data_IF_032974261707
#
_entry.id   IF_032974261707
#
_cell.length_a   1.000
_cell.length_b   1.000
_cell.length_c   1.000
_cell.angle_alpha   90.00
_cell.angle_beta   90.00
_cell.angle_gamma   90.00
#
_symmetry.space_group_name_H-M   'P 1'
#
loop_
_entity.id
_entity.type
_entity.pdbx_description
1 polymer ?
#
# COMPACT_ATOMS: atom_id res chain seq x y z
N UNK A 1 39.95 33.52 -34.61
CA UNK A 1 39.52 32.37 -35.64
C UNK A 1 38.56 31.38 -35.01
N UNK A 2 37.77 31.94 -35.22
CA UNK A 2 36.10 30.81 -35.88
C UNK A 2 35.95 30.11 -34.42
N UNK A 3 34.83 30.26 -33.42
CA UNK A 3 34.46 29.06 -32.72
C UNK A 3 32.98 29.16 -33.97
N UNK A 4 32.74 28.05 -34.36
CA UNK A 4 31.14 28.00 -34.40
C UNK A 4 30.62 26.62 -33.16
N UNK A 5 29.64 27.45 -33.04
CA UNK A 5 28.23 26.72 -32.34
C UNK A 5 27.97 26.00 -32.81
N UNK A 6 27.09 24.98 -32.22
CA UNK A 6 25.82 24.69 -33.04
C UNK A 6 25.80 22.56 -32.29
N UNK A 7 25.67 22.35 -31.79
CA UNK A 7 25.23 21.02 -31.14
C UNK A 7 23.89 20.84 -30.54
N UNK A 8 22.58 21.49 -30.48
CA UNK A 8 21.50 21.32 -30.21
C UNK A 8 20.98 19.67 -29.81
N UNK A 9 20.98 19.52 -28.93
CA UNK A 9 20.16 18.68 -28.70
C UNK A 9 18.63 18.31 -28.66
N UNK A 10 18.45 18.09 -29.94
CA UNK A 10 16.51 17.85 -29.80
C UNK A 10 16.57 16.53 -28.83
N UNK A 11 15.74 16.73 -28.02
CA UNK A 11 15.13 15.48 -27.01
C UNK A 11 14.21 14.72 -27.86
N UNK A 12 14.96 13.51 -28.28
CA UNK A 12 13.64 12.81 -28.87
C UNK A 12 13.33 12.25 -27.95
N UNK A 13 11.85 12.76 -27.75
CA UNK A 13 10.16 12.69 -26.61
C UNK A 13 10.63 10.99 -27.21
N UNK A 14 10.96 10.36 -25.93
CA UNK A 14 10.84 8.76 -25.86
C UNK A 14 9.22 8.66 -26.17
N UNK A 15 8.20 8.46 -28.00
CA UNK A 15 7.35 7.67 -28.14
C UNK A 15 7.13 6.77 -27.12
N UNK A 16 6.12 7.15 -25.51
CA UNK A 16 5.65 6.06 -25.14
C UNK A 16 4.12 5.28 -25.49
N UNK A 17 4.73 5.30 -26.52
CA UNK A 17 3.21 4.31 -27.56
C UNK A 17 3.19 2.48 -26.92
N UNK A 18 2.11 3.05 -25.63
CA UNK A 18 1.70 1.30 -25.57
C UNK A 18 1.04 0.57 -26.44
N UNK A 19 2.20 -0.21 -26.97
CA UNK A 19 2.69 -1.73 -27.71
C UNK A 19 1.73 -2.67 -27.73
N UNK A 20 1.04 -3.68 -27.72
CA UNK A 20 0.05 -4.51 -27.69
C UNK A 20 0.19 -5.52 -29.09
N UNK A 21 0.75 -6.19 -28.82
CA UNK A 21 0.76 -7.41 -29.86
C UNK A 21 -0.06 -8.45 -30.72
N UNK A 22 -0.84 -8.32 -31.33
CA UNK A 22 -2.38 -8.89 -31.37
C UNK A 22 -2.33 -9.71 -32.58
N UNK A 23 -2.52 -11.07 -32.05
CA UNK A 23 -2.35 -12.62 -32.89
C UNK A 23 -3.76 -12.75 -32.96
N UNK A 24 -4.01 -12.81 -35.00
CA UNK A 24 -4.92 -12.95 -35.21
C UNK A 24 -5.08 -14.48 -35.84
N UNK A 25 -5.16 -15.74 -35.79
CA UNK A 25 -5.11 -16.59 -36.21
C UNK A 25 -5.92 -17.09 -37.76
N UNK A 26 -6.51 -16.25 -37.68
CA UNK A 26 -7.34 -16.53 -39.13
C UNK A 26 -8.90 -16.43 -39.03
N UNK A 27 -9.46 -16.13 -37.82
CA UNK A 27 -11.08 -16.12 -37.71
C UNK A 27 -11.36 -15.27 -38.82
N UNK A 28 -12.50 -15.87 -39.05
CA UNK A 28 -13.21 -15.10 -40.41
C UNK A 28 -13.89 -13.61 -40.12
N UNK A 29 -13.66 -13.49 -38.84
CA UNK A 29 -14.37 -12.41 -38.69
C UNK A 29 -12.88 -11.79 -38.13
N UNK A 30 -12.28 -10.60 -38.53
CA UNK A 30 -11.30 -9.08 -37.76
C UNK A 30 -12.20 -8.68 -37.05
N UNK A 31 -11.59 -8.38 -36.06
CA UNK A 31 -11.84 -8.05 -34.32
C UNK A 31 -11.53 -6.44 -35.01
N UNK A 32 -12.55 -5.41 -34.75
CA UNK A 32 -12.57 -4.39 -35.21
C UNK A 32 -12.08 -3.54 -33.79
N UNK A 33 -11.09 -2.96 -33.58
CA UNK A 33 -10.83 -2.43 -32.18
C UNK A 33 -11.74 -0.47 -32.54
N UNK A 34 -12.65 -0.37 -31.33
CA UNK A 34 -13.24 0.75 -31.16
C UNK A 34 -11.45 2.13 -31.20
N UNK A 35 -12.07 3.12 -31.76
CA UNK A 35 -11.33 4.18 -31.33
C UNK A 35 -10.97 4.82 -30.34
N UNK A 36 -11.53 4.58 -29.28
CA UNK A 36 -11.40 4.65 -27.72
C UNK A 36 -10.05 4.22 -27.45
N UNK A 37 -10.03 2.91 -27.96
CA UNK A 37 -8.45 1.66 -27.42
C UNK A 37 -7.63 2.25 -28.26
N UNK A 38 -8.05 2.43 -29.83
CA UNK A 38 -6.84 2.81 -30.87
C UNK A 38 -6.35 4.01 -30.36
N UNK A 39 -6.97 4.63 -29.76
CA UNK A 39 -6.32 6.46 -29.79
C UNK A 39 -4.94 6.19 -28.76
N UNK A 40 -5.00 5.13 -27.62
CA UNK A 40 -4.30 5.02 -26.65
C UNK A 40 -3.17 3.81 -26.51
N UNK A 41 -3.72 2.96 -27.67
CA UNK A 41 -2.89 1.92 -27.65
C UNK A 41 -2.40 1.87 -29.23
N UNK A 42 -0.90 1.00 -29.65
CA UNK A 42 -0.56 0.69 -30.90
C UNK A 42 -0.54 -1.24 -30.71
N UNK A 43 -1.58 -1.56 -31.81
CA UNK A 43 -1.34 -2.74 -32.21
C UNK A 43 -0.70 -3.50 -33.18
N UNK A 44 0.24 -3.78 -32.97
CA UNK A 44 0.91 -4.47 -34.16
C UNK A 44 0.45 -5.76 -34.29
N UNK A 45 -0.39 -6.22 -35.74
CA UNK A 45 -1.12 -7.66 -35.79
C UNK A 45 -0.44 -8.34 -36.49
N UNK A 46 -0.41 -9.57 -36.24
CA UNK A 46 0.61 -11.14 -36.47
C UNK A 46 -0.90 -11.75 -36.78
N UNK A 47 -0.19 -12.82 -38.05
CA UNK A 47 -1.33 -14.18 -38.09
C UNK A 47 -0.57 -14.97 -37.79
N UNK A 48 0.91 -15.30 -37.58
CA UNK A 48 1.28 -16.90 -37.38
C UNK A 48 2.11 -16.65 -36.09
N UNK A 49 1.60 -17.75 -35.18
CA UNK A 49 2.92 -18.03 -33.94
C UNK A 49 4.25 -17.90 -33.91
N UNK A 50 4.99 -17.98 -35.06
CA UNK A 50 6.21 -18.18 -35.30
C UNK A 50 6.48 -16.60 -35.43
N UNK A 51 5.86 -15.92 -35.90
CA UNK A 51 6.22 -14.46 -36.51
C UNK A 51 6.27 -13.69 -34.96
N UNK A 52 5.11 -14.05 -34.47
CA UNK A 52 4.87 -13.38 -33.42
C UNK A 52 6.11 -13.98 -32.18
N UNK A 53 6.51 -15.16 -31.94
CA UNK A 53 7.28 -15.33 -30.94
C UNK A 53 9.40 -14.46 -31.47
N UNK A 54 9.23 -14.73 -32.66
CA UNK A 54 10.54 -13.96 -34.00
C UNK A 54 10.39 -12.66 -33.37
N UNK A 55 9.01 -11.62 -33.08
CA UNK A 55 8.99 -10.63 -32.60
C UNK A 55 9.40 -10.46 -31.15
N UNK A 56 8.69 -10.89 -30.50
CA UNK A 56 8.98 -10.85 -28.99
C UNK A 56 10.17 -11.14 -28.57
N UNK A 57 11.19 -11.95 -29.36
CA UNK A 57 12.37 -12.10 -28.68
C UNK A 57 13.47 -11.14 -29.08
N UNK A 58 13.10 -10.12 -30.25
CA UNK A 58 13.58 -8.79 -30.85
C UNK A 58 13.12 -7.48 -29.82
N UNK A 59 11.67 -7.36 -29.97
CA UNK A 59 11.36 -6.32 -29.17
C UNK A 59 10.07 -7.18 -28.39
N UNK A 60 10.20 -6.50 -26.82
CA UNK A 60 9.28 -6.66 -25.70
C UNK A 60 8.35 -6.17 -25.55
N UNK A 61 7.43 -6.99 -26.15
CA UNK A 61 5.50 -6.35 -25.77
C UNK A 61 5.10 -7.00 -24.40
N UNK A 62 4.82 -5.95 -23.66
CA UNK A 62 4.70 -6.06 -22.23
C UNK A 62 2.95 -6.81 -22.01
N UNK A 63 2.35 -6.49 -23.57
CA UNK A 63 1.02 -7.60 -23.46
C UNK A 63 0.63 -7.95 -25.02
N UNK A 64 0.23 -8.90 -24.66
CA UNK A 64 -0.50 -9.68 -25.96
C UNK A 64 -1.55 -10.59 -25.94
N UNK A 65 -2.64 -9.56 -26.98
CA UNK A 65 -3.89 -10.78 -27.30
C UNK A 65 -3.49 -11.59 -28.04
N UNK A 66 -4.58 -12.50 -27.97
CA UNK A 66 -5.03 -14.15 -29.03
C UNK A 66 -6.24 -13.47 -29.38
N UNK A 67 -6.94 -14.29 -30.36
CA UNK A 67 -8.74 -14.29 -30.49
C UNK A 67 -8.23 -16.04 -30.89
N UNK A 68 -9.15 -16.62 -29.66
CA UNK A 68 -8.91 -18.03 -29.17
C UNK A 68 -10.16 -18.34 -30.21
N UNK A 69 -11.26 -17.51 -31.01
CA UNK A 69 -12.30 -18.66 -31.82
C UNK A 69 -11.96 -19.53 -32.74
N UNK A 70 -12.59 -20.90 -33.10
CA UNK A 70 -12.52 -21.48 -34.52
C UNK A 70 -11.19 -22.13 -34.49
N UNK A 71 -10.44 -22.03 -33.30
CA UNK A 71 -8.69 -22.44 -33.26
C UNK A 71 -9.27 -24.24 -33.65
N UNK A 72 -8.15 -24.66 -34.66
CA UNK A 72 -8.11 -26.10 -35.48
C UNK A 72 -6.89 -26.77 -33.60
N UNK A 73 -7.43 -27.60 -33.67
CA UNK A 73 -6.34 -28.46 -32.27
C UNK A 73 -4.58 -28.20 -32.26
N UNK A 74 -3.96 -28.30 -34.26
CA UNK A 74 -2.67 -27.72 -34.17
C UNK A 74 -2.41 -26.30 -33.70
N UNK A 75 -3.45 -25.44 -33.43
CA UNK A 75 -3.56 -23.94 -33.52
C UNK A 75 -3.71 -23.96 -32.00
N UNK A 76 -3.94 -24.40 -31.02
CA UNK A 76 -4.29 -24.48 -29.91
C UNK A 76 -2.79 -24.99 -29.28
N UNK A 77 -2.45 -25.69 -29.53
CA UNK A 77 -1.18 -26.21 -29.32
C UNK A 77 0.56 -25.27 -29.53
N UNK A 78 0.15 -24.50 -30.86
CA UNK A 78 1.30 -23.39 -30.74
C UNK A 78 0.76 -22.30 -30.01
N UNK A 79 -0.16 -21.69 -29.86
CA UNK A 79 -1.02 -20.84 -28.47
C UNK A 79 -0.08 -21.55 -27.57
N UNK A 80 -0.23 -22.35 -27.24
CA UNK A 80 0.07 -22.82 -25.69
C UNK A 80 1.29 -22.62 -25.50
N UNK A 81 1.92 -23.38 -26.91
CA UNK A 81 3.64 -23.14 -26.61
C UNK A 81 3.84 -21.76 -26.65
N UNK A 82 3.68 -21.05 -27.81
CA UNK A 82 3.72 -18.98 -27.78
C UNK A 82 3.73 -18.26 -26.25
N UNK A 83 2.53 -18.61 -25.40
CA UNK A 83 2.55 -18.28 -24.27
C UNK A 83 3.32 -19.08 -23.56
N UNK A 84 3.44 -20.12 -23.37
CA UNK A 84 4.49 -20.64 -22.18
C UNK A 84 6.10 -19.95 -22.81
N UNK A 85 6.27 -19.91 -23.84
CA UNK A 85 7.97 -19.67 -24.36
C UNK A 85 8.10 -18.15 -24.13
N UNK A 86 7.03 -17.16 -24.09
CA UNK A 86 6.96 -15.94 -23.68
C UNK A 86 6.19 -15.54 -22.39
N UNK A 87 7.58 -15.61 -21.86
CA UNK A 87 6.81 -15.52 -19.73
C UNK A 87 6.75 -13.38 -19.49
N UNK A 88 7.37 -12.69 -20.19
CA UNK A 88 7.45 -11.64 -20.17
C UNK A 88 6.22 -11.14 -20.73
N UNK A 89 5.67 -11.53 -21.36
CA UNK A 89 4.42 -11.22 -22.17
C UNK A 89 2.83 -11.67 -21.51
N UNK A 90 1.81 -10.79 -21.29
CA UNK A 90 0.93 -10.92 -20.57
C UNK A 90 -0.35 -11.11 -21.67
N UNK A 91 -0.42 -12.26 -21.52
CA UNK A 91 -1.36 -12.78 -23.14
C UNK A 91 -2.87 -12.59 -21.96
N UNK A 92 -3.90 -11.78 -23.47
CA UNK A 92 -5.12 -12.10 -22.83
C UNK A 92 -5.86 -12.53 -23.81
N UNK A 93 -6.70 -13.49 -23.98
CA UNK A 93 -7.68 -14.00 -24.41
C UNK A 93 -8.59 -13.09 -25.02
N UNK A 94 -8.93 -13.51 -26.74
CA UNK A 94 -10.43 -12.80 -26.99
C UNK A 94 -11.19 -13.87 -27.51
N UNK A 95 -12.46 -13.80 -27.51
CA UNK A 95 -13.53 -15.40 -27.46
C UNK A 95 -14.58 -14.40 -27.84
N UNK A 96 -15.51 -15.09 -28.65
CA UNK A 96 -17.36 -15.38 -28.29
C UNK A 96 -17.27 -16.04 -27.25
N UNK A 97 -18.96 -15.66 -26.79
CA UNK A 97 -19.40 -16.17 -25.20
C UNK A 97 -19.35 -17.72 -25.11
N UNK A 98 -19.96 -18.47 -26.76
CA UNK A 98 -20.20 -19.62 -26.78
C UNK A 98 -18.72 -20.34 -26.66
N UNK A 99 -18.11 -19.89 -26.99
CA UNK A 99 -16.27 -20.94 -27.41
C UNK A 99 -15.75 -20.83 -25.48
N UNK A 100 -16.40 -20.28 -24.28
CA UNK A 100 -16.41 -20.55 -22.93
C UNK A 100 -17.02 -21.70 -22.46
N UNK A 101 -17.91 -22.79 -23.45
CA UNK A 101 -18.31 -23.77 -22.79
C UNK A 101 -17.64 -24.96 -22.94
N UNK A 102 -16.66 -24.41 -23.82
CA UNK A 102 -15.56 -25.82 -24.26
C UNK A 102 -14.69 -26.05 -23.38
N UNK A 103 -14.35 -27.37 -22.63
CA UNK A 103 -13.03 -27.53 -21.32
C UNK A 103 -12.12 -27.01 -21.74
N UNK A 104 -11.86 -27.73 -23.07
CA UNK A 104 -10.49 -26.54 -23.20
C UNK A 104 -9.72 -25.76 -23.60
N UNK A 105 -11.01 -24.89 -23.86
CA UNK A 105 -11.06 -23.48 -23.91
C UNK A 105 -10.41 -22.65 -22.07
N UNK A 106 -11.56 -22.92 -21.68
CA UNK A 106 -11.89 -23.32 -20.32
C UNK A 106 -9.94 -23.16 -19.53
N UNK A 107 -9.72 -24.36 -19.60
CA UNK A 107 -8.71 -25.03 -18.66
C UNK A 107 -7.17 -23.85 -19.47
N UNK A 108 -7.23 -23.75 -20.89
CA UNK A 108 -6.05 -23.05 -21.19
C UNK A 108 -6.33 -21.53 -21.33
N UNK A 109 -7.06 -20.96 -20.95
CA UNK A 109 -7.45 -19.22 -20.47
C UNK A 109 -7.14 -19.19 -18.99
N UNK A 110 -7.50 -20.53 -17.82
CA UNK A 110 -7.25 -20.55 -16.60
C UNK A 110 -5.48 -20.77 -16.19
N UNK A 111 -5.11 -21.42 -17.36
CA UNK A 111 -4.12 -21.90 -16.84
C UNK A 111 -2.85 -20.99 -17.42
N UNK A 112 -3.05 -20.23 -18.46
CA UNK A 112 -2.10 -19.53 -19.47
C UNK A 112 -2.07 -18.06 -19.83
N UNK A 113 -3.29 -17.68 -20.03
CA UNK A 113 -4.00 -16.34 -19.84
C UNK A 113 -3.82 -15.51 -18.39
N UNK A 114 -3.67 -13.90 -18.98
CA UNK A 114 -3.46 -13.52 -17.60
C UNK A 114 -5.41 -12.41 -17.72
N UNK A 115 -6.00 -12.76 -18.92
CA UNK A 115 -7.26 -12.55 -18.85
C UNK A 115 -7.76 -12.76 -20.02
N UNK A 116 -9.58 -12.49 -19.80
CA UNK A 116 -9.93 -12.60 -21.17
C UNK A 116 -11.05 -11.76 -21.32
N UNK A 117 -11.36 -11.51 -22.78
CA UNK A 117 -12.72 -11.02 -22.76
C UNK A 117 -13.41 -11.37 -24.15
N UNK A 118 -14.86 -11.21 -23.83
CA UNK A 118 -16.04 -11.15 -24.40
C UNK A 118 -16.25 -10.97 -25.65
N UNK A 119 -16.38 -11.14 -26.94
CA UNK A 119 -16.36 -10.24 -28.32
C UNK A 119 -18.50 -10.52 -28.48
N UNK A 120 -18.60 -9.48 -28.92
CA UNK A 120 -18.48 -8.25 -29.69
C UNK A 120 -17.68 -7.42 -28.84
N UNK A 121 -17.05 -6.81 -28.84
CA UNK A 121 -16.25 -5.64 -28.15
C UNK A 121 -17.05 -4.02 -27.66
N UNK A 122 -17.76 -3.86 -29.57
CA UNK A 122 -18.59 -2.16 -29.49
C UNK A 122 -19.64 -1.76 -28.26
N UNK A 123 -19.50 -2.71 -27.40
CA UNK A 123 -20.68 -2.63 -25.92
C UNK A 123 -19.64 -1.30 -25.43
N UNK A 124 -20.02 -0.61 -24.61
CA UNK A 124 -19.28 0.42 -23.75
C UNK A 124 -18.83 -0.06 -22.47
N UNK A 125 -19.57 -0.83 -22.18
CA UNK A 125 -18.60 -1.85 -21.25
C UNK A 125 -17.55 -2.84 -21.10
N UNK A 126 -17.58 -3.30 -22.47
CA UNK A 126 -16.63 -4.18 -23.32
C UNK A 126 -15.04 -3.40 -23.31
N UNK A 127 -15.59 -2.02 -24.14
CA UNK A 127 -14.21 -1.45 -24.35
C UNK A 127 -13.59 -1.04 -22.65
N UNK A 128 -14.21 -0.34 -21.90
CA UNK A 128 -14.02 0.21 -20.55
C UNK A 128 -12.94 -0.70 -19.86
N UNK A 129 -13.50 -2.48 -19.73
CA UNK A 129 -13.01 -3.34 -19.57
C UNK A 129 -11.89 -3.72 -19.76
N UNK A 130 -11.68 -3.92 -21.29
CA UNK A 130 -10.81 -4.10 -22.14
C UNK A 130 -9.48 -2.95 -21.82
N UNK A 131 -10.25 -1.83 -22.09
CA UNK A 131 -8.91 -0.97 -21.41
C UNK A 131 -8.55 -0.58 -20.07
N UNK A 132 -8.90 -1.62 -19.47
CA UNK A 132 -8.92 -1.18 -17.97
C UNK A 132 -7.71 -2.65 -17.85
N UNK A 133 -8.04 -3.85 -18.37
CA UNK A 133 -6.92 -5.35 -18.19
C UNK A 133 -6.14 -4.44 -18.84
N UNK A 134 -5.58 -4.22 -20.30
CA UNK A 134 -4.54 -3.76 -20.85
C UNK A 134 -3.87 -2.77 -20.15
N UNK A 135 -4.75 -1.68 -19.45
CA UNK A 135 -3.75 -0.90 -18.84
C UNK A 135 -3.00 -1.70 -17.64
N UNK A 136 -3.78 -2.50 -16.76
CA UNK A 136 -3.40 -3.41 -15.86
C UNK A 136 -2.26 -4.37 -16.01
N UNK A 137 -2.40 -5.22 -17.39
CA UNK A 137 -1.48 -6.42 -17.63
C UNK A 137 -0.42 -5.44 -18.29
N UNK A 138 -0.06 -4.27 -18.82
CA UNK A 138 1.17 -3.29 -19.25
C UNK A 138 1.32 -2.93 -18.12
N UNK A 139 0.97 -2.28 -17.05
CA UNK A 139 1.78 -1.84 -15.60
C UNK A 139 2.30 -2.89 -14.86
N UNK A 140 2.00 -4.08 -15.08
CA UNK A 140 2.76 -5.56 -14.51
C UNK A 140 3.90 -5.57 -15.12
N UNK A 141 4.38 -5.52 -16.63
CA UNK A 141 5.60 -5.84 -17.20
C UNK A 141 6.30 -4.33 -16.81
N UNK A 142 6.19 -3.22 -16.84
CA UNK A 142 6.28 -1.87 -17.06
C UNK A 142 7.44 -1.95 -15.51
N UNK A 143 6.58 -2.34 -14.42
CA UNK A 143 7.21 -2.90 -12.89
C UNK A 143 8.19 -3.78 -12.98
N UNK A 144 8.06 -5.17 -13.68
CA UNK A 144 9.14 -5.91 -13.83
C UNK A 144 10.23 -5.05 -14.41
N UNK A 145 10.36 -4.32 -15.48
CA UNK A 145 11.38 -3.23 -16.06
C UNK A 145 12.08 -3.00 -14.63
N UNK A 146 13.75 -3.46 -14.21
CA UNK A 146 14.04 -2.29 -13.61
C UNK A 146 14.24 -1.32 -12.84
N UNK A 147 14.04 -0.91 -11.77
CA UNK A 147 13.35 0.63 -11.37
C UNK A 147 13.81 1.60 -11.57
N UNK A 148 14.85 1.74 -12.72
CA UNK A 148 15.48 2.88 -13.19
C UNK A 148 14.60 3.95 -13.68
N UNK A 149 13.59 3.52 -13.81
CA UNK A 149 12.33 4.58 -15.05
C UNK A 149 11.31 4.77 -14.43
N UNK A 150 10.70 4.29 -12.67
CA UNK A 150 9.38 4.69 -12.39
C UNK A 150 9.58 6.33 -11.96
N UNK A 151 9.28 7.00 -12.79
CA UNK A 151 9.54 8.44 -12.44
C UNK A 151 8.78 9.06 -11.37
N UNK A 152 7.67 8.32 -10.82
CA UNK A 152 6.11 8.89 -10.09
C UNK A 152 5.78 7.83 -8.94
N UNK A 153 7.10 7.14 -8.63
CA UNK A 153 6.73 6.30 -6.98
C UNK A 153 7.83 7.10 -6.50
N UNK A 154 7.73 7.86 -5.46
CA UNK A 154 8.72 8.22 -4.71
C UNK A 154 8.74 6.70 -3.82
N UNK A 155 9.93 6.20 -3.93
CA UNK A 155 10.40 5.61 -3.09
C UNK A 155 11.08 5.88 -2.14
N UNK A 156 11.18 6.67 -1.03
CA UNK A 156 11.12 6.93 -0.02
C UNK A 156 11.69 6.34 1.30
N UNK A 157 12.63 5.75 1.54
CA UNK A 157 13.25 4.98 2.73
C UNK A 157 12.17 3.76 2.57
N UNK A 158 12.28 3.04 1.35
CA UNK A 158 11.63 1.28 1.08
C UNK A 158 9.66 2.00 1.52
N UNK A 159 9.52 2.79 1.67
CA UNK A 159 8.32 3.40 1.42
C UNK A 159 7.37 3.54 0.07
N UNK A 160 6.18 2.88 -0.26
CA UNK A 160 5.67 2.79 -1.41
C UNK A 160 4.35 3.07 -1.39
N UNK A 161 4.01 4.06 -2.43
CA UNK A 161 2.62 4.60 -2.38
C UNK A 161 2.40 5.57 -3.48
N UNK A 162 1.35 5.90 -3.95
CA UNK A 162 0.90 7.54 -4.95
C UNK A 162 -0.04 7.70 -4.56
N UNK A 163 -1.22 7.67 -3.41
CA UNK A 163 -2.14 8.74 -2.86
C UNK A 163 -2.07 9.78 -2.50
N UNK A 164 -2.62 10.55 -2.80
CA UNK A 164 -2.14 12.04 -2.24
C UNK A 164 -2.14 12.16 -0.43
N UNK A 165 -2.58 11.19 0.45
CA UNK A 165 -2.56 10.94 1.82
C UNK A 165 -0.95 11.07 2.00
N UNK A 166 -0.35 9.55 0.95
CA UNK A 166 1.17 9.26 0.82
C UNK A 166 1.90 10.43 0.92
N UNK A 167 1.62 10.83 -0.32
CA UNK A 167 2.50 12.04 -0.87
C UNK A 167 2.45 13.68 -0.02
N UNK A 168 1.24 13.62 0.45
CA UNK A 168 1.22 14.60 2.25
C UNK A 168 2.38 14.14 2.69
N UNK A 169 2.58 12.89 3.15
CA UNK A 169 3.22 12.52 4.28
C UNK A 169 4.89 12.53 4.52
N UNK A 170 4.88 12.20 2.67
CA UNK A 170 6.26 12.20 1.86
C UNK A 170 6.98 13.96 2.33
N UNK A 171 5.86 14.92 1.61
CA UNK A 171 6.41 16.28 1.82
C UNK A 171 6.29 17.11 3.48
N UNK A 172 5.66 15.94 4.19
CA UNK A 172 5.66 16.26 5.81
C UNK A 172 7.29 15.94 6.46
N UNK A 173 7.71 14.56 5.74
CA UNK A 173 8.93 13.82 6.49
C UNK A 173 10.10 15.32 5.72
N UNK A 174 10.02 15.50 4.74
CA UNK A 174 10.94 16.52 3.86
C UNK A 174 11.17 17.56 4.83
N UNK A 175 10.50 18.36 5.25
CA UNK A 175 10.05 18.96 5.81
C UNK A 175 10.60 18.91 7.68
N UNK A 176 9.91 18.26 8.12
CA UNK A 176 10.29 17.80 9.36
C UNK A 176 11.55 17.16 9.94
N UNK A 177 12.28 16.55 8.65
CA UNK A 177 13.60 16.24 8.77
C UNK A 177 15.05 16.86 9.34
N UNK A 178 14.44 18.23 8.96
CA UNK A 178 15.48 19.35 8.84
C UNK A 178 15.03 20.10 10.22
N UNK A 179 15.02 19.53 11.20
CA UNK A 179 14.98 19.98 12.33
C UNK A 179 15.04 18.97 13.56
N UNK A 180 15.42 19.27 14.65
CA UNK A 180 15.55 18.17 15.87
C UNK A 180 14.82 18.06 16.58
N UNK A 181 13.56 18.93 16.39
CA UNK A 181 12.22 18.59 17.08
C UNK A 181 11.61 16.62 17.51
N UNK A 182 11.13 16.70 18.40
CA UNK A 182 10.05 15.67 19.01
C UNK A 182 9.26 15.18 18.05
N UNK A 183 8.92 14.25 17.19
CA UNK A 183 7.96 13.62 16.43
C UNK A 183 7.00 12.46 17.15
N UNK A 184 5.40 12.61 16.90
CA UNK A 184 5.38 12.02 17.31
C UNK A 184 4.20 11.48 15.92
N UNK A 185 4.36 10.04 15.82
CA UNK A 185 3.91 9.15 14.66
C UNK A 185 2.62 8.69 14.95
N UNK A 186 1.43 8.98 14.74
CA UNK A 186 0.38 8.39 15.31
C UNK A 186 -0.21 7.41 13.82
N UNK A 187 -0.71 6.14 13.99
CA UNK A 187 -1.37 5.43 13.01
C UNK A 187 -1.84 3.87 13.49
N UNK A 188 -2.58 3.27 12.61
CA UNK A 188 -2.55 1.74 12.88
C UNK A 188 -1.42 1.00 13.12
N UNK A 189 -1.44 -0.78 13.86
CA UNK A 189 -0.75 -1.13 13.86
C UNK A 189 -0.72 -1.29 11.89
N UNK A 190 1.23 -1.85 11.49
CA UNK A 190 1.31 -2.23 10.54
C UNK A 190 1.22 -1.24 9.23
N UNK A 191 0.98 0.23 9.34
CA UNK A 191 0.70 0.95 8.35
C UNK A 191 2.30 1.27 7.94
N UNK A 192 2.92 1.13 8.97
CA UNK A 192 4.97 1.83 8.01
C UNK A 192 5.31 2.77 9.12
N UNK A 193 4.86 2.93 10.32
CA UNK A 193 5.33 4.19 11.24
C UNK A 193 6.66 3.81 11.70
N UNK A 194 7.52 2.88 11.56
CA UNK A 194 9.09 2.73 11.75
C UNK A 194 9.31 3.04 10.45
N UNK A 195 9.41 2.89 9.21
CA UNK A 195 9.83 3.03 7.88
C UNK A 195 9.81 4.65 7.71
N UNK A 196 8.57 5.39 8.24
CA UNK A 196 8.55 7.04 8.35
C UNK A 196 9.83 7.30 9.82
N UNK A 197 9.58 6.82 10.71
CA UNK A 197 10.90 7.12 11.72
C UNK A 197 12.48 7.07 11.24
N UNK A 198 12.40 6.41 10.40
CA UNK A 198 13.77 5.78 9.59
C UNK A 198 14.00 6.61 8.57
N UNK A 199 13.12 7.40 7.76
CA UNK A 199 12.79 8.13 6.67
C UNK A 199 13.54 9.53 7.03
N UNK A 200 12.71 9.94 8.39
CA UNK A 200 13.02 10.85 9.56
C UNK A 200 14.63 11.31 9.97
N UNK A 201 15.00 10.10 9.98
CA UNK A 201 16.17 9.86 10.53
C UNK A 201 17.18 9.85 9.57
N UNK A 202 17.48 9.14 7.93
CA UNK A 202 18.14 9.53 7.19
C UNK A 202 18.37 10.75 6.39
N UNK A 203 17.12 11.42 6.21
CA UNK A 203 16.96 12.93 5.87
C UNK A 203 17.65 13.93 6.85
N UNK A 204 17.68 13.77 7.96
CA UNK A 204 18.14 14.51 8.65
C UNK A 204 19.63 15.16 8.89
N UNK A 205 20.35 16.04 9.69
CA UNK A 205 21.62 16.37 9.87
C UNK A 205 22.19 14.96 10.83
N UNK A 206 21.31 14.00 11.75
CA UNK A 206 22.07 13.38 12.59
C UNK A 206 21.53 11.81 11.60
N UNK A 207 21.63 12.13 10.16
CA UNK A 207 21.77 10.63 9.33
C UNK A 207 23.33 9.91 9.48
N UNK A 208 24.15 10.44 10.08
CA UNK A 208 25.22 10.06 10.14
C UNK A 208 25.59 9.28 11.46
N UNK A 209 25.07 9.02 12.35
CA UNK A 209 24.89 8.93 13.78
C UNK A 209 24.04 7.69 14.15
N UNK A 210 23.51 7.18 15.04
CA UNK A 210 22.92 5.70 15.62
C UNK A 210 21.45 6.10 15.14
N UNK A 211 20.81 5.57 14.73
CA UNK A 211 19.32 5.08 14.65
C UNK A 211 18.86 4.02 16.02
N UNK A 212 18.39 4.02 16.83
CA UNK A 212 18.16 3.31 18.13
C UNK A 212 16.69 2.83 17.94
N UNK A 213 16.03 1.87 17.50
CA UNK A 213 14.63 1.55 17.72
C UNK A 213 14.60 0.40 19.02
N UNK A 214 13.65 1.25 19.48
CA UNK A 214 13.38 0.43 21.18
C UNK A 214 11.92 0.29 21.35
N UNK A 215 11.28 -0.82 20.86
CA UNK A 215 9.68 -1.10 21.22
C UNK A 215 9.33 -1.50 22.88
N UNK A 216 8.44 -0.43 22.67
CA UNK A 216 8.42 -0.10 24.28
C UNK A 216 7.22 -1.46 24.69
N UNK A 217 6.60 -1.96 24.13
CA UNK A 217 5.41 -3.23 24.44
C UNK A 217 5.92 -4.24 24.48
N UNK A 218 7.28 -4.32 23.59
CA UNK A 218 8.09 -5.66 23.58
C UNK A 218 8.38 -6.43 25.31
N UNK A 219 8.97 -5.58 26.04
CA UNK A 219 9.55 -6.04 26.86
C UNK A 219 8.77 -5.82 28.62
N UNK A 220 8.98 -6.71 29.63
CA UNK A 220 7.89 -6.37 30.85
C UNK A 220 8.24 -5.48 31.43
N UNK A 221 8.25 -4.39 32.31
CA UNK A 221 8.05 -3.48 32.76
C UNK A 221 9.09 -3.57 33.55
N UNK A 222 10.06 -3.99 34.04
CA UNK A 222 10.98 -4.54 35.29
C UNK A 222 12.04 -4.11 33.94
N UNK A 223 12.07 -4.83 32.88
CA UNK A 223 13.34 -4.65 31.71
C UNK A 223 13.44 -3.88 31.06
N UNK A 224 12.44 -2.51 30.94
CA UNK A 224 12.21 -1.92 29.98
C UNK A 224 12.86 -0.58 30.35
N UNK A 225 13.00 -0.54 31.61
CA UNK A 225 13.83 0.53 32.43
C UNK A 225 15.28 0.71 32.20
N UNK A 226 15.46 -0.97 32.96
CA UNK A 226 16.89 -1.00 32.47
C UNK A 226 17.56 -1.01 31.07
N UNK A 227 16.66 -1.34 29.83
CA UNK A 227 16.65 -1.02 28.65
C UNK A 227 17.00 0.06 27.87
N UNK A 228 15.75 0.34 28.41
CA UNK A 228 16.18 1.96 27.95
C UNK A 228 17.06 3.06 28.81
N UNK A 229 17.09 3.18 30.44
CA UNK A 229 18.03 3.89 30.61
C UNK A 229 19.19 3.55 30.90
N UNK A 230 19.68 2.01 31.10
CA UNK A 230 20.60 1.31 31.68
C UNK A 230 20.90 1.44 33.05
N UNK A 231 21.80 0.09 33.60
CA UNK A 231 21.89 -0.28 34.51
C UNK A 231 22.80 -0.05 35.17
N UNK A 232 23.32 0.04 36.75
CA UNK A 232 24.90 -0.16 37.16
C UNK A 232 25.20 -1.82 37.75
N UNK A 233 26.47 -2.01 37.62
CA UNK A 233 26.49 -3.50 38.48
C UNK A 233 25.95 -3.70 39.81
N UNK A 234 24.89 -4.70 40.23
CA UNK A 234 24.35 -4.36 41.39
C UNK A 234 23.40 -3.38 41.73
N UNK A 235 22.48 -2.87 40.90
CA UNK A 235 21.10 -2.43 40.58
C UNK A 235 20.06 -3.28 41.20
N UNK A 236 20.02 -4.69 40.79
CA UNK A 236 19.32 -4.94 41.27
C UNK A 236 19.56 -6.55 41.08
N UNK A 237 18.87 -7.58 41.47
CA UNK A 237 18.90 -8.75 41.33
C UNK A 237 19.29 -9.46 40.04
N UNK A 238 20.68 -10.21 39.75
CA UNK A 238 20.75 -10.28 37.80
C UNK A 238 21.34 -9.37 37.92
N UNK A 239 21.93 -8.21 38.00
CA UNK A 239 22.88 -7.14 37.47
C UNK A 239 23.95 -7.54 37.75
N UNK A 240 24.27 -8.56 36.84
CA UNK A 240 25.63 -9.07 37.27
C UNK A 240 27.25 -8.50 36.60
N UNK A 241 26.31 -7.62 35.41
CA UNK A 241 27.51 -6.23 34.43
C UNK A 241 26.56 -4.86 34.76
N UNK A 242 27.36 -4.11 34.43
CA UNK A 242 26.92 -2.77 33.97
C UNK A 242 26.46 -2.88 32.54
N UNK A 243 25.30 -2.30 32.33
CA UNK A 243 24.36 -2.41 31.13
C UNK A 243 24.32 -0.22 30.72
N UNK A 244 24.95 -0.33 29.16
CA UNK A 244 24.65 0.87 28.50
C UNK A 244 23.35 1.55 28.28
N UNK A 245 22.14 1.68 28.26
CA UNK A 245 20.96 2.45 27.94
C UNK A 245 20.56 2.36 26.71
N UNK A 246 19.79 2.36 25.78
CA UNK A 246 19.26 2.53 24.42
C UNK A 246 19.07 3.98 24.34
N UNK A 247 18.59 5.05 25.28
CA UNK A 247 18.80 6.14 25.22
C UNK A 247 20.26 7.01 25.11
N UNK A 248 21.05 6.18 26.01
CA UNK A 248 22.64 6.78 25.68
C UNK A 248 23.13 6.33 25.19
N UNK A 249 22.83 5.22 24.09
CA UNK A 249 23.57 4.52 22.81
C UNK A 249 23.20 5.27 21.74
N UNK A 250 21.76 5.80 21.89
CA UNK A 250 21.44 7.02 20.46
C UNK A 250 22.22 8.21 21.47
N UNK A 251 23.12 8.68 21.84
CA UNK A 251 23.57 10.16 21.36
C UNK A 251 24.68 10.48 20.15
N UNK A 252 23.95 11.71 19.87
CA UNK A 252 24.69 12.57 18.61
C UNK A 252 23.97 11.83 17.36
N UNK A 253 22.97 10.61 17.91
CA UNK A 253 21.97 10.36 16.39
C UNK A 253 20.56 10.52 16.90
N UNK A 254 19.85 9.06 17.17
CA UNK A 254 18.26 9.42 17.00
C UNK A 254 17.53 8.25 17.32
N UNK A 255 16.75 8.41 18.56
CA UNK A 255 15.91 7.55 19.35
C UNK A 255 14.22 6.78 19.16
N UNK A 256 14.30 5.95 18.46
CA UNK A 256 13.01 5.93 18.09
C UNK A 256 11.91 4.81 19.32
N UNK A 257 10.98 5.21 19.85
CA UNK A 257 10.34 4.95 20.59
C UNK A 257 9.14 4.36 19.84
N UNK A 258 8.78 3.58 19.62
CA UNK A 258 7.59 2.46 18.85
C UNK A 258 6.73 2.07 20.06
N UNK A 259 5.27 2.06 20.23
CA UNK A 259 4.53 1.67 21.23
C UNK A 259 4.48 2.69 22.33
N UNK A 260 4.88 4.08 22.42
CA UNK A 260 5.20 4.65 23.22
C UNK A 260 4.23 4.80 24.10
N UNK A 261 3.00 4.76 24.41
CA UNK A 261 1.82 4.50 24.95
C UNK A 261 1.57 3.43 25.94
N UNK A 262 2.35 2.21 25.78
CA UNK A 262 2.32 1.07 26.48
C UNK A 262 3.39 1.34 27.59
N UNK A 263 4.11 2.46 27.53
CA UNK A 263 5.07 2.73 28.83
C UNK A 263 4.64 2.88 29.92
N UNK A 264 5.18 2.65 31.12
CA UNK A 264 4.83 2.73 32.46
C UNK A 264 4.89 4.11 32.92
N UNK A 265 3.29 4.59 33.79
CA UNK A 265 3.37 5.80 33.84
C UNK A 265 4.98 6.24 35.08
N UNK A 266 5.25 5.26 36.01
CA UNK A 266 6.70 5.76 36.11
C UNK A 266 7.76 5.69 35.37
N UNK A 267 8.21 5.12 34.27
CA UNK A 267 9.08 5.29 32.86
C UNK A 267 8.60 6.68 32.46
N UNK A 268 7.10 7.10 32.33
CA UNK A 268 7.34 8.11 31.81
C UNK A 268 7.64 9.73 32.33
N UNK A 269 8.11 9.43 33.65
CA UNK A 269 8.60 10.34 34.24
C UNK A 269 10.10 10.76 34.19
N UNK A 270 10.47 9.44 33.82
CA UNK A 270 12.49 9.33 33.34
C UNK A 270 12.47 10.15 31.84
N UNK A 271 11.45 9.43 30.67
CA UNK A 271 10.90 9.90 29.60
C UNK A 271 11.02 11.98 29.53
N UNK A 272 10.03 12.04 30.05
CA UNK A 272 9.71 13.64 30.37
C UNK A 272 11.35 14.31 30.74
N UNK A 273 11.85 13.91 32.16
CA UNK A 273 13.12 14.27 32.43
C UNK A 273 14.18 14.33 31.09
N UNK A 274 14.79 13.32 30.78
CA UNK A 274 15.41 13.22 29.52
C UNK A 274 14.93 14.01 28.44
N UNK A 275 14.01 14.20 27.74
CA UNK A 275 13.22 15.32 27.36
C UNK A 275 13.76 17.17 27.36
N UNK A 276 13.18 17.29 28.98
CA UNK A 276 13.62 18.32 29.20
C UNK A 276 14.45 18.73 29.36
N UNK A 277 15.90 18.29 29.75
CA UNK A 277 17.17 18.23 30.53
C UNK A 277 17.96 17.49 29.77
N UNK A 278 17.77 16.88 28.80
CA UNK A 278 18.81 16.13 28.03
C UNK A 278 19.56 14.91 29.07
N UNK A 279 19.45 14.82 29.67
CA UNK A 279 19.99 13.91 30.94
C UNK A 279 18.93 12.66 31.21
N UNK A 280 20.19 11.61 31.59
CA UNK A 280 19.85 10.07 32.06
C UNK A 280 20.79 10.04 33.23
N UNK A 281 19.88 9.05 33.95
CA UNK A 281 20.47 8.40 35.45
C UNK A 281 20.21 7.27 35.02
N UNK A 282 21.43 6.62 35.29
CA UNK A 282 21.21 4.48 35.37
C UNK A 282 20.46 4.06 36.47
N UNK A 283 19.93 2.95 36.28
CA UNK A 283 19.64 2.21 37.45
C UNK A 283 20.76 2.13 38.27
N UNK A 284 20.31 2.22 39.92
CA UNK A 284 21.70 2.34 40.53
C UNK A 284 22.98 3.15 40.82
N UNK A 285 22.77 4.00 40.27
CA UNK A 285 23.90 5.39 40.06
C UNK A 285 22.76 7.17 39.99
N UNK A 286 23.61 7.47 41.20
CA UNK A 286 22.85 8.86 40.96
C UNK A 286 23.53 10.37 40.20
N UNK A 287 24.64 9.41 39.03
CA UNK A 287 25.47 9.99 38.10
C UNK A 287 23.87 10.17 36.73
N UNK A 288 24.47 11.41 36.57
CA UNK A 288 23.80 11.81 35.53
C UNK A 288 24.44 12.17 34.06
N UNK A 289 24.52 11.91 33.17
CA UNK A 289 24.75 11.63 31.34
C UNK A 289 24.18 12.00 30.94
N UNK A 290 25.01 13.31 29.88
CA UNK A 290 24.35 14.00 29.21
C UNK A 290 24.30 13.35 27.55
N UNK A 291 23.01 13.42 27.30
CA UNK A 291 22.72 12.78 26.07
C UNK A 291 21.68 13.70 24.83
N UNK A 292 22.44 14.01 24.04
CA UNK A 292 22.33 14.46 22.47
C UNK A 292 21.47 13.47 21.74
N UNK A 293 20.13 13.29 22.04
CA UNK A 293 19.53 12.69 20.77
C UNK A 293 18.40 13.23 20.51
N UNK A 294 18.18 12.68 19.16
CA UNK A 294 16.07 13.53 18.61
C UNK A 294 15.71 12.21 18.92
N UNK A 295 14.64 12.58 18.92
CA UNK A 295 13.26 11.76 19.85
C UNK A 295 12.42 11.63 18.61
N UNK A 296 12.14 10.76 18.31
CA UNK A 296 11.23 10.23 17.51
C UNK A 296 10.38 9.15 18.06
N UNK A 297 8.79 9.37 18.30
CA UNK A 297 7.74 8.04 18.86
C UNK A 297 6.77 7.75 18.08
N UNK A 298 6.48 6.55 18.00
CA UNK A 298 5.39 6.03 17.41
C UNK A 298 4.20 5.26 18.55
N UNK A 299 3.38 5.81 18.16
CA UNK A 299 2.18 4.70 18.87
C UNK A 299 0.53 4.29 17.90
N UNK A 300 -0.08 3.41 18.53
CA UNK A 300 -1.23 3.23 17.79
C UNK A 300 -2.41 3.45 18.43
N UNK A 301 -2.05 3.68 19.48
CA UNK A 301 -3.53 4.38 20.38
C UNK A 301 -3.70 5.68 20.69
N UNK A 302 -4.81 6.21 20.96
CA UNK A 302 -4.78 7.67 21.60
C UNK A 302 -4.51 8.08 22.13
N UNK A 303 -3.04 8.70 22.25
CA UNK A 303 -2.60 9.35 23.75
C UNK A 303 -3.61 10.56 24.42
N UNK A 304 -4.46 11.17 23.56
CA UNK A 304 -5.54 11.95 24.51
C UNK A 304 -6.20 12.04 25.27
N UNK A 305 -6.85 10.64 25.09
CA UNK A 305 -7.68 9.51 25.73
C UNK A 305 -7.07 9.27 26.98
N UNK A 306 -5.56 8.55 26.56
CA UNK A 306 -5.35 8.33 27.31
C UNK A 306 -4.68 8.90 28.90
N UNK A 307 -4.34 10.10 28.19
CA UNK A 307 -4.07 11.20 29.35
C UNK A 307 -5.58 11.45 30.34
N UNK A 308 -6.54 11.61 29.54
CA UNK A 308 -8.17 11.86 30.21
C UNK A 308 -8.36 10.38 31.08
N UNK A 309 -7.98 9.42 30.95
CA UNK A 309 -7.80 7.95 31.75
C UNK A 309 -7.07 7.99 32.38
N UNK A 310 -6.16 9.37 32.61
CA UNK A 310 -4.95 9.06 33.73
C UNK A 310 -4.05 7.91 33.15
N UNK A 311 -3.79 6.92 32.05
CA UNK A 311 -2.65 6.05 31.78
C UNK A 311 -1.60 6.77 31.39
N UNK A 312 -1.69 8.20 31.04
CA UNK A 312 -0.63 8.69 30.26
C UNK A 312 -0.79 10.00 30.78
N UNK A 313 1.11 10.85 31.08
CA UNK A 313 1.20 11.70 31.69
C UNK A 313 1.08 13.24 30.48
N UNK A 314 0.29 13.93 30.78
CA UNK A 314 -0.30 15.64 30.22
C UNK A 314 1.07 16.08 29.64
N UNK A 315 1.90 16.62 30.54
CA UNK A 315 2.99 16.84 30.50
C UNK A 315 4.34 16.15 29.71
N UNK A 316 4.25 14.93 29.51
CA UNK A 316 4.62 14.51 28.45
C UNK A 316 4.02 14.28 27.18
N UNK A 317 2.98 13.87 26.95
CA UNK A 317 2.19 14.14 25.76
C UNK A 317 2.37 15.47 24.88
N UNK A 318 2.27 16.56 25.75
CA UNK A 318 2.93 17.82 25.10
C UNK A 318 4.03 18.21 24.57
N UNK A 319 4.94 17.44 25.46
CA UNK A 319 6.48 17.35 25.02
C UNK A 319 7.03 16.59 24.16
N UNK A 320 6.31 15.30 23.97
CA UNK A 320 5.94 14.49 22.61
C UNK A 320 5.54 14.78 21.09
N UNK A 321 4.21 16.16 21.39
CA UNK A 321 3.31 16.09 20.67
C UNK A 321 3.50 17.05 19.73
N UNK A 322 5.17 17.99 19.26
CA UNK A 322 5.38 18.77 19.03
C UNK A 322 5.24 18.77 17.54
N UNK A 323 5.65 18.08 16.84
CA UNK A 323 5.43 17.69 15.41
C UNK A 323 4.56 16.15 15.92
N UNK A 324 3.61 16.10 14.95
CA UNK A 324 2.55 14.92 14.20
C UNK A 324 2.34 14.79 12.88
N UNK A 325 2.70 13.28 13.03
CA UNK A 325 2.18 12.54 11.80
C UNK A 325 1.44 11.47 11.49
N UNK A 326 0.50 11.27 11.20
CA UNK A 326 -0.94 10.92 11.53
C UNK A 326 -0.51 10.18 10.12
N UNK A 327 -0.53 8.54 9.94
CA UNK A 327 -0.25 7.85 8.96
C UNK A 327 -2.05 7.03 8.94
N UNK A 328 -2.32 6.98 7.68
CA UNK A 328 -3.51 6.64 7.33
C UNK A 328 -3.60 5.38 6.92
N UNK A 329 -4.57 4.49 7.47
CA UNK A 329 -5.03 3.54 7.64
C UNK A 329 -4.90 2.81 5.49
N UNK A 330 -4.70 1.62 6.05
CA UNK A 330 -4.48 0.84 4.16
C UNK A 330 -5.92 1.04 3.35
N UNK A 331 -7.03 1.07 4.24
CA UNK A 331 -8.64 1.09 3.80
C UNK A 331 -8.82 2.35 3.38
N UNK A 332 -8.02 3.57 3.71
CA UNK A 332 -7.93 4.98 3.15
C UNK A 332 -7.47 5.59 1.86
N UNK A 333 -6.85 4.32 1.84
CA UNK A 333 -5.38 4.50 0.55
C UNK A 333 -6.23 3.48 -0.56
N UNK A 334 -7.04 3.28 -0.43
CA UNK A 334 -7.06 2.18 -1.33
C UNK A 334 -6.28 1.97 -2.69
N UNK A 335 -6.08 2.71 -3.32
CA UNK A 335 -5.47 3.14 -5.04
C UNK A 335 -4.11 2.64 -4.35
N UNK A 336 -3.08 2.81 -3.12
CA UNK A 336 -2.48 2.37 -3.14
C UNK A 336 -2.18 0.58 -3.09
N UNK A 337 -2.91 -0.06 -2.70
CA UNK A 337 -3.22 -0.94 -2.66
C UNK A 337 -2.78 -2.20 -3.73
N UNK A 338 -3.76 -2.24 -4.78
CA UNK A 338 -2.57 -2.77 -5.96
C UNK A 338 -0.86 -2.77 -6.52
N UNK A 339 -0.55 -1.29 -6.31
CA UNK A 339 0.61 -0.87 -5.97
C UNK A 339 1.86 -1.48 -4.88
N UNK A 340 1.21 -1.57 -3.82
CA UNK A 340 1.91 -2.23 -2.84
C UNK A 340 1.57 -3.80 -3.39
N UNK A 341 1.04 -4.29 -3.50
CA UNK A 341 0.98 -5.95 -3.78
C UNK A 341 1.61 -5.87 -4.86
N UNK A 342 1.35 -5.67 -5.81
CA UNK A 342 2.64 -5.80 -6.87
C UNK A 342 4.17 -5.48 -6.52
N UNK A 343 4.34 -4.46 -6.06
CA UNK A 343 5.68 -3.76 -4.81
C UNK A 343 6.18 -5.71 -4.08
N UNK A 344 5.39 -6.09 -3.63
CA UNK A 344 5.73 -7.36 -2.11
C UNK A 344 5.80 -8.31 -3.05
N UNK A 345 5.03 -8.30 -4.23
CA UNK A 345 4.96 -9.49 -5.06
C UNK A 345 6.29 -9.54 -5.76
N UNK A 346 6.85 -9.11 -5.99
CA UNK A 346 7.95 -8.99 -6.64
C UNK A 346 9.12 -8.83 -5.72
N UNK A 347 9.46 -8.42 -5.02
CA UNK A 347 10.45 -8.50 -3.51
C UNK A 347 10.35 -10.25 -2.82
N UNK A 348 8.91 -10.34 -2.70
CA UNK A 348 8.92 -11.87 -1.90
C UNK A 348 9.05 -12.84 -2.94
N UNK A 349 8.90 -12.53 -4.15
CA UNK A 349 8.72 -13.87 -5.43
C UNK A 349 10.63 -14.10 -5.47
N UNK A 350 11.14 -13.16 -5.52
CA UNK A 350 13.04 -13.52 -5.22
C UNK A 350 12.87 -13.86 -4.38
N UNK A 351 12.52 -14.67 -3.18
CA UNK A 351 12.77 -15.15 -1.84
C UNK A 351 12.67 -16.65 -2.07
N UNK A 352 11.80 -17.43 -3.44
CA UNK A 352 11.54 -18.33 -3.26
C UNK A 352 11.03 -18.84 -4.82
N UNK A 353 10.77 -20.09 -4.97
CA UNK A 353 10.75 -20.58 -5.90
C UNK A 353 9.07 -20.59 -6.25
N UNK A 354 8.54 -19.72 -6.13
CA UNK A 354 6.81 -19.88 -6.52
C UNK A 354 6.42 -19.93 -8.17
N UNK A 355 5.76 -20.31 -9.04
CA UNK A 355 5.19 -20.49 -10.23
C UNK A 355 4.01 -19.14 -10.64
N UNK A 356 4.08 -18.11 -9.54
CA UNK A 356 2.95 -17.19 -9.41
C UNK A 356 4.00 -16.03 -10.47
N UNK A 357 3.02 -15.46 -11.82
CA UNK A 357 3.42 -14.61 -12.33
C UNK A 357 2.86 -13.20 -11.56
N UNK A 358 1.71 -13.06 -11.13
CA UNK A 358 0.87 -11.83 -10.99
C UNK A 358 0.06 -12.16 -10.24
N UNK A 359 -1.29 -11.52 -9.65
CA UNK A 359 -2.45 -11.53 -9.13
C UNK A 359 -3.80 -11.65 -10.66
N UNK A 360 -4.54 -12.62 -10.23
CA UNK A 360 -5.77 -12.39 -10.88
C UNK A 360 -6.96 -11.57 -10.43
N UNK A 361 -7.41 -10.96 -11.45
CA UNK A 361 -8.59 -10.05 -11.40
C UNK A 361 -9.11 -9.61 -10.55
N UNK A 362 -9.85 -10.81 -9.96
CA UNK A 362 -10.91 -11.11 -9.11
C UNK A 362 -10.00 -11.16 -7.50
N UNK A 363 -8.73 -11.36 -7.20
CA UNK A 363 -7.81 -11.42 -6.10
C UNK A 363 -7.38 -9.47 -6.10
N UNK A 364 -7.50 -8.71 -7.02
CA UNK A 364 -6.98 -7.28 -7.34
C UNK A 364 -8.65 -6.70 -6.81
N UNK A 365 -9.53 -6.81 -7.12
CA UNK A 365 -11.34 -6.69 -6.76
C UNK A 365 -11.09 -7.09 -5.19
N UNK A 366 -11.35 -7.85 -4.83
CA UNK A 366 -11.16 -8.37 -3.48
C UNK A 366 -10.20 -7.39 -2.34
N UNK A 367 -9.03 -7.27 -2.91
CA UNK A 367 -7.77 -6.62 -2.09
C UNK A 367 -8.28 -5.20 -1.90
N UNK A 368 -9.19 -4.77 -2.75
CA UNK A 368 -9.19 -3.37 -2.99
C UNK A 368 -10.66 -3.32 -2.16
N UNK A 369 -11.75 -3.70 -2.01
CA UNK A 369 -12.61 -3.98 -1.15
C UNK A 369 -12.48 -4.67 0.36
N UNK A 370 -11.08 -5.17 0.81
CA UNK A 370 -11.02 -5.40 2.03
C UNK A 370 -10.86 -4.98 3.14
N UNK A 371 -10.38 -4.89 4.54
CA UNK A 371 -10.74 -3.62 5.11
C UNK A 371 -9.07 -3.49 5.79
N UNK A 372 -8.47 -4.44 5.68
CA UNK A 372 -7.13 -4.86 6.14
C UNK A 372 -7.01 -4.13 7.43
N UNK A 373 -7.19 -4.80 8.50
CA UNK A 373 -7.33 -4.62 9.67
C UNK A 373 -5.60 -4.60 10.37
N UNK A 374 -5.22 -5.49 9.40
CA UNK A 374 -3.83 -5.43 10.34
C UNK A 374 -2.61 -4.58 8.67
N UNK A 375 -3.19 -3.61 8.23
CA UNK A 375 -2.71 -2.85 6.95
C UNK A 375 -1.79 -3.42 6.09
N UNK A 376 -0.61 -2.86 6.15
CA UNK A 376 0.62 -3.47 4.98
C UNK A 376 1.08 -4.47 5.57
N UNK A 377 0.96 -4.84 6.77
CA UNK A 377 1.63 -6.22 7.53
C UNK A 377 1.32 -7.24 7.11
N UNK A 378 -0.59 -6.68 7.28
CA UNK A 378 -0.84 -7.81 6.71
C UNK A 378 -1.52 -8.23 5.11
N UNK A 379 -1.02 -7.62 4.25
CA UNK A 379 -1.05 -7.28 2.90
C UNK A 379 0.21 -8.20 2.73
N UNK A 380 1.09 -7.72 3.55
CA UNK A 380 2.79 -8.56 3.22
C UNK A 380 2.33 -10.10 3.20
N UNK A 381 1.89 -10.10 4.81
CA UNK A 381 2.27 -11.85 5.33
C UNK A 381 0.71 -12.24 4.25
N UNK A 382 -0.03 -12.05 3.54
CA UNK A 382 -1.22 -12.50 2.59
C UNK A 382 -0.51 -13.05 1.55
N UNK A 383 0.47 -12.53 0.76
CA UNK A 383 1.14 -12.26 -0.34
C UNK A 383 2.09 -13.34 -0.04
N UNK A 384 3.02 -13.42 0.96
CA UNK A 384 3.74 -14.27 1.49
C UNK A 384 3.37 -15.39 1.38
N UNK A 385 2.03 -15.81 2.18
CA UNK A 385 1.63 -17.22 2.08
C UNK A 385 1.25 -17.50 0.48
N UNK A 386 0.34 -16.94 -0.14
CA UNK A 386 -0.09 -16.98 -1.09
C UNK A 386 1.38 -17.51 -2.22
N UNK A 387 2.40 -16.82 -2.16
CA UNK A 387 3.62 -16.98 -3.08
C UNK A 387 3.93 -18.57 -2.78
N UNK A 388 4.09 -19.02 -0.67
CA UNK A 388 4.39 -20.57 -0.28
C UNK A 388 3.58 -21.36 -0.70
N UNK A 389 2.26 -20.93 -0.60
CA UNK A 389 1.52 -22.31 -0.74
C UNK A 389 0.38 -22.51 -2.34
N UNK A 390 0.75 -21.44 -3.25
CA UNK A 390 0.13 -21.01 -4.05
C UNK A 390 0.62 -21.97 -5.43
N UNK A 391 -0.35 -22.89 -5.99
CA UNK A 391 0.35 -23.56 -7.14
C UNK A 391 -0.49 -23.34 -8.46
N UNK A 392 -0.44 -21.90 -8.28
CA UNK A 392 -1.40 -21.58 -9.62
C UNK A 392 -0.34 -20.35 -10.31
N UNK A 393 -0.35 -20.27 -11.54
CA UNK A 393 0.08 -18.79 -12.21
C UNK A 393 -0.46 -17.64 -11.56
N UNK A 394 -1.33 -17.30 -11.76
CA UNK A 394 -2.00 -16.28 -10.74
C UNK A 394 -2.28 -16.50 -9.33
N UNK A 395 -1.91 -16.02 -8.43
CA UNK A 395 -2.50 -15.44 -7.14
C UNK A 395 -4.05 -15.42 -6.94
N UNK A 396 -4.63 -16.01 -6.66
CA UNK A 396 -6.49 -16.21 -6.64
C UNK A 396 -6.51 -15.59 -5.12
N UNK A 397 -7.94 -14.91 -5.10
CA UNK A 397 -8.47 -14.11 -3.62
C UNK A 397 -8.22 -15.55 -2.84
N UNK A 398 -8.65 -17.07 -2.94
CA UNK A 398 -8.51 -17.88 -2.20
C UNK A 398 -7.07 -18.67 -1.64
N UNK A 399 -5.87 -18.33 -2.63
CA UNK A 399 -4.57 -18.12 -2.09
C UNK A 399 -4.48 -16.74 -1.23
N UNK A 400 -5.16 -15.68 -1.21
CA UNK A 400 -5.09 -14.86 -0.04
C UNK A 400 -5.61 -14.67 0.99
N UNK A 401 -6.42 -16.29 0.96
CA UNK A 401 -7.59 -16.04 2.23
C UNK A 401 -8.79 -14.83 2.18
N UNK A 402 -9.08 -14.16 1.14
CA UNK A 402 -10.01 -13.34 1.04
C UNK A 402 -11.57 -13.25 0.97
N UNK A 403 -11.75 -14.84 0.60
CA UNK A 403 -13.09 -15.32 0.13
C UNK A 403 -14.04 -15.50 1.20
N UNK A 404 -13.19 -15.93 2.29
CA UNK A 404 -14.09 -16.38 3.69
C UNK A 404 -14.67 -14.99 4.01
N UNK A 405 -14.20 -13.87 3.89
CA UNK A 405 -14.76 -13.13 4.90
C UNK A 405 -15.21 -11.66 4.14
N UNK A 406 -15.66 -12.08 2.52
CA UNK A 406 -16.39 -11.78 2.25
C UNK A 406 -17.95 -12.14 1.47
N UNK A 407 -17.33 -13.48 1.52
CA UNK A 407 -18.54 -14.22 1.24
C UNK A 407 -19.31 -14.90 2.70
N UNK A 408 -19.12 -14.46 3.90
CA UNK A 408 -20.03 -14.07 4.94
C UNK A 408 -20.82 -12.69 4.46
N UNK A 409 -21.81 -13.00 3.76
CA UNK A 409 -23.03 -11.67 3.57
C UNK A 409 -23.04 -11.08 4.76
N UNK A 410 -22.44 -9.96 4.82
CA UNK A 410 -22.99 -8.82 6.04
C UNK A 410 -24.41 -8.60 5.78
N UNK A 411 -25.07 -9.42 6.61
CA UNK A 411 -26.63 -9.80 6.49
C UNK A 411 -27.16 -8.48 7.40
N UNK A 412 -26.27 -7.68 6.73
CA UNK A 412 -27.48 -5.92 7.54
C UNK A 412 -28.27 -6.03 7.25
N UNK A 413 -29.33 -6.29 8.55
CA UNK A 413 -30.77 -6.07 8.75
C UNK A 413 -30.92 -4.81 7.62
N UNK A 414 -32.13 -4.61 7.25
CA UNK A 414 -32.87 -3.89 6.40
C UNK A 414 -32.48 -2.46 7.24
N UNK A 415 -32.72 -2.38 8.35
CA UNK A 415 -32.76 -1.42 9.55
C UNK A 415 -31.10 -1.16 9.56
N UNK A 416 -30.22 -1.49 10.12
CA UNK A 416 -28.85 -1.32 9.94
C UNK A 416 -28.41 -0.42 8.75
N UNK A 417 -28.96 -1.06 7.77
CA UNK A 417 -28.51 -0.59 6.30
C UNK A 417 -29.28 1.00 6.42
N UNK A 418 -30.28 1.01 6.67
CA UNK A 418 -30.91 2.02 6.75
C UNK A 418 -30.32 3.11 7.88
N UNK A 419 -30.12 2.54 8.91
CA UNK A 419 -29.32 3.40 9.74
C UNK A 419 -28.05 4.18 9.76
N UNK A 420 -27.33 3.38 8.93
CA UNK A 420 -26.00 3.66 8.61
C UNK A 420 -25.94 4.92 7.00
N UNK A 421 -27.14 4.90 6.05
CA UNK A 421 -27.66 5.94 5.42
C UNK A 421 -27.94 6.81 6.08
N UNK A 422 -28.85 6.52 7.18
CA UNK A 422 -29.60 7.45 8.07
C UNK A 422 -28.57 8.53 8.42
N UNK A 423 -27.30 8.23 9.10
CA UNK A 423 -26.72 9.21 9.93
C UNK A 423 -25.71 9.41 8.93
N UNK A 424 -25.33 8.85 7.45
CA UNK A 424 -24.15 9.50 6.96
C UNK A 424 -24.78 10.77 6.14
N UNK A 425 -26.21 10.78 5.94
CA UNK A 425 -26.71 11.61 5.34
C UNK A 425 -27.04 13.02 5.86
N UNK A 426 -27.45 12.90 7.54
CA UNK A 426 -27.76 13.37 8.69
C UNK A 426 -26.01 14.23 8.23
N UNK A 427 -24.87 13.88 8.48
CA UNK A 427 -23.59 14.13 8.75
C UNK A 427 -23.22 15.15 7.58
N UNK A 428 -23.29 14.50 6.83
CA UNK A 428 -23.27 15.48 5.34
C UNK A 428 -24.60 16.30 5.31
N UNK A 429 -25.60 16.21 5.55
CA UNK A 429 -26.51 17.41 5.69
C UNK A 429 -26.09 18.53 6.74
N UNK A 430 -25.61 18.35 7.87
CA UNK A 430 -25.22 18.68 8.69
C UNK A 430 -24.06 20.22 8.64
N UNK A 431 -22.95 19.09 8.08
CA UNK A 431 -21.46 19.96 7.54
C UNK A 431 -22.19 20.76 6.20
N UNK A 432 -22.95 20.46 5.63
CA UNK A 432 -23.12 21.66 4.42
C UNK A 432 -24.06 22.30 4.47
N UNK A 433 -24.85 22.40 5.38
CA UNK A 433 -25.47 23.69 6.32
C UNK A 433 -24.70 24.42 7.68
N UNK A 434 -23.95 24.73 7.34
CA UNK A 434 -23.14 25.07 8.21
C UNK A 434 -23.24 24.74 9.73
N UNK A 435 -23.94 23.12 10.69
CA UNK A 435 -24.38 23.33 11.55
C UNK A 435 -25.68 23.89 12.17
N UNK A 436 -26.62 24.28 10.92
CA UNK A 436 -27.81 25.22 11.08
C UNK A 436 -28.95 24.62 10.62
N UNK A 437 -29.64 23.92 11.85
CA UNK A 437 -30.67 22.43 11.70
C UNK A 437 -31.56 23.56 11.04
N UNK A 438 -32.15 24.24 10.69
CA UNK A 438 -33.16 24.85 9.80
C UNK A 438 -32.99 24.54 8.45
N UNK A 439 -31.74 25.31 7.95
CA UNK A 439 -31.07 25.03 6.69
C UNK A 439 -31.23 23.53 6.36
N UNK A 440 -30.21 22.58 7.17
CA UNK A 440 -30.18 21.07 7.23
C UNK A 440 -31.40 20.37 6.74
N UNK A 441 -32.65 20.39 7.98
CA UNK A 441 -33.87 19.78 7.37
C UNK A 441 -34.35 20.47 6.42
N UNK A 442 -34.32 21.30 5.45
CA UNK A 442 -34.52 22.09 4.11
C UNK A 442 -34.11 21.18 3.45
N UNK A 443 -32.85 20.66 3.47
CA UNK A 443 -31.64 20.60 2.43
C UNK A 443 -32.25 19.04 2.32
N UNK A 444 -32.51 18.05 3.64
CA UNK A 444 -32.27 16.65 3.60
C UNK A 444 -34.06 16.25 3.29
N UNK A 445 -35.06 17.75 3.49
CA UNK A 445 -36.99 17.43 3.11
C UNK A 445 -37.28 16.65 3.84
N UNK A 446 -36.69 16.62 5.35
CA UNK A 446 -37.25 16.51 6.24
C UNK A 446 -37.88 17.48 7.63
N UNK A 447 -38.85 17.72 8.17
CA UNK A 447 -39.52 18.64 9.33
C UNK A 447 -37.91 18.67 10.33
N UNK A 448 -38.19 19.45 10.97
CA UNK A 448 -37.08 20.42 11.91
C UNK A 448 -37.07 19.29 13.05
N UNK A 449 -39.01 18.93 13.28
CA UNK A 449 -38.51 17.41 14.54
C UNK A 449 -38.37 16.88 14.31
N UNK A 450 -38.62 16.12 13.05
CA UNK A 450 -37.80 14.84 13.19
C UNK A 450 -36.41 14.71 12.75
N UNK A 451 -35.88 16.28 12.41
CA UNK A 451 -34.46 15.80 12.01
C UNK A 451 -33.74 15.90 13.63
N UNK A 452 -34.43 16.89 14.74
CA UNK A 452 -34.06 16.22 16.34
C UNK A 452 -33.89 15.42 16.27
N UNK A 453 -35.29 14.56 16.55
CA UNK A 453 -35.04 13.04 16.53
C UNK A 453 -34.38 11.82 16.02
N UNK A 454 -33.55 12.37 15.15
CA UNK A 454 -32.49 11.52 13.61
C UNK A 454 -31.38 11.91 14.20
N UNK A 455 -31.10 12.86 15.15
CA UNK A 455 -29.83 13.29 15.39
C UNK A 455 -29.80 12.92 16.94
N UNK A 456 -30.39 12.96 17.73
CA UNK A 456 -30.96 12.27 18.82
C UNK A 456 -30.77 10.78 18.69
N UNK A 457 -31.54 10.00 17.74
CA UNK A 457 -31.39 8.55 17.64
C UNK A 457 -29.67 8.35 17.07
N UNK A 458 -29.21 9.41 16.26
CA UNK A 458 -27.65 8.20 15.68
C UNK A 458 -26.65 9.13 16.96
N UNK A 459 -26.87 9.61 17.97
CA UNK A 459 -25.94 10.77 18.53
C UNK A 459 -24.94 11.48 18.00
N UNK A 460 -25.30 11.86 17.31
CA UNK A 460 -25.05 13.38 16.85
C UNK A 460 -25.33 14.84 17.28
N UNK A 461 -26.23 15.44 18.36
CA UNK A 461 -26.67 16.07 18.90
C UNK A 461 -25.11 16.59 19.75
N UNK A 462 -24.59 17.82 19.87
CA UNK A 462 -23.42 18.24 20.38
C UNK A 462 -24.12 19.09 21.07
#
# INVERSE_FOLDING_TARGET
>A
MAFTTGGGYTGDSLDLSRKVLYLDLGSNESIQFPEQVLSKWHFQKVSEPKLAQEILENNPFPVGLVQLDNLTAMQYDQVQHLVNDTPHTNWIALLHKPSLDHPTIRKLIHDLFYDYHTLPLPEVENVTRLQSTLGHAYGIEVLDTPLAKAEHYELECQMVGGSEAILNIFGQIRKIAATDAPVLITGESGTGKELIAQALHIRSDRSRGPFIPVNCGALPDTLIHSELFGHEKGAFTGAHRQNIGRIESANDGTIFLDEVGDLPLELQTYLLRFLQEKTIERLGSSKTFGVNARVIAATHVNLAEMVTQGAFREDLYFRLNVLNIQVPALRERVEDIPLLAQYFFQHLKQEGNSPARGFSRDALEYMSQYHWPGNVRELINRIRRALVMGEHKLITAEDLGLEEQLAAPLIYTLEEVRSRAEKDMLQKGMLASGNNITKAALSLGVSRVTLYNLLDKHHLRR
#
